data_IF_137629548180
#
_entry.id   IF_137629548180
#
_cell.length_a   1.000
_cell.length_b   1.000
_cell.length_c   1.000
_cell.angle_alpha   90.00
_cell.angle_beta   90.00
_cell.angle_gamma   90.00
#
_symmetry.space_group_name_H-M   'P 1'
#
loop_
_entity.id
_entity.type
_entity.pdbx_description
1 polymer ?
#
# COMPACT_ATOMS: atom_id res chain seq x y z
N UNK A 1 -0.42 -14.24 -9.85
CA UNK A 1 -0.86 -14.24 -8.73
C UNK A 1 -1.45 -13.02 -8.64
N UNK A 2 -2.63 -12.68 -7.44
CA UNK A 2 -2.86 -11.73 -6.80
C UNK A 2 -3.02 -11.35 -5.11
N UNK A 3 -2.41 -10.65 -4.62
CA UNK A 3 -2.12 -10.26 -2.99
C UNK A 3 -2.59 -9.03 -2.63
N UNK A 4 -3.59 -10.03 -1.30
CA UNK A 4 -3.77 -8.87 -0.59
C UNK A 4 -3.26 -8.61 0.29
N UNK A 5 -2.32 -7.29 0.50
CA UNK A 5 -1.19 -6.52 1.25
C UNK A 5 -1.97 -5.84 2.81
N UNK A 6 -1.49 -5.97 3.59
CA UNK A 6 -1.59 -5.65 5.22
C UNK A 6 -0.62 -5.35 5.87
N UNK A 7 -0.21 -3.83 5.66
CA UNK A 7 1.21 -3.83 6.50
C UNK A 7 0.00 -2.90 7.60
N UNK A 8 1.13 -3.48 9.15
CA UNK A 8 0.97 -3.21 10.21
C UNK A 8 2.29 -2.69 10.83
N UNK A 9 1.81 -1.30 11.72
CA UNK A 9 2.77 -0.56 12.38
C UNK A 9 3.82 -0.09 10.92
N UNK A 10 4.30 0.84 11.75
CA UNK A 10 5.21 1.87 10.77
C UNK A 10 6.34 1.31 9.78
N UNK A 11 6.83 -0.02 10.52
CA UNK A 11 7.24 -0.50 9.14
C UNK A 11 6.99 -1.87 8.32
N UNK A 12 5.62 -2.15 8.29
CA UNK A 12 4.58 -2.72 7.53
C UNK A 12 4.11 -2.04 6.99
N UNK A 13 3.67 -0.90 6.89
CA UNK A 13 2.86 0.05 6.20
C UNK A 13 3.71 0.71 5.03
N UNK A 14 4.98 0.64 6.00
CA UNK A 14 6.21 1.40 4.40
C UNK A 14 6.00 0.19 3.41
N UNK A 15 6.49 -1.22 3.98
CA UNK A 15 6.52 -2.53 2.76
C UNK A 15 5.14 -2.05 2.14
N UNK A 16 4.13 -2.14 2.83
CA UNK A 16 2.93 -2.82 1.85
C UNK A 16 2.74 -0.89 1.10
N UNK A 17 3.65 0.04 1.23
CA UNK A 17 3.45 1.32 0.43
C UNK A 17 4.23 0.78 -0.96
N UNK A 18 5.45 -0.33 -0.74
CA UNK A 18 6.31 -0.19 -1.95
C UNK A 18 5.49 -1.46 -2.53
N UNK A 19 4.45 -2.30 -2.14
CA UNK A 19 3.86 -3.62 -2.95
C UNK A 19 2.49 -2.27 -3.30
N UNK A 20 2.26 -1.33 -3.08
CA UNK A 20 1.42 -0.19 -3.95
C UNK A 20 1.85 0.36 -4.89
N UNK A 21 3.23 0.59 -5.08
CA UNK A 21 4.51 1.02 -6.04
C UNK A 21 4.59 0.08 -6.81
N UNK A 22 4.37 -0.88 -6.62
CA UNK A 22 5.20 -2.29 -7.38
C UNK A 22 3.84 -2.45 -8.14
N UNK A 23 2.05 -2.81 -7.90
CA UNK A 23 0.85 -2.85 -8.14
C UNK A 23 1.10 -1.69 -9.31
N UNK A 24 1.11 -0.49 -9.43
CA UNK A 24 1.37 0.83 -10.11
C UNK A 24 1.98 0.41 -11.59
N UNK A 25 3.11 -0.35 -11.46
CA UNK A 25 4.12 0.07 -12.12
C UNK A 25 3.82 -1.52 -12.97
N UNK A 26 3.28 -2.86 -12.04
CA UNK A 26 2.61 -3.56 -13.13
C UNK A 26 1.59 -3.43 -14.20
N UNK A 27 0.91 -2.49 -14.01
CA UNK A 27 -0.43 -1.69 -14.26
C UNK A 27 0.09 -1.17 -15.64
N UNK A 28 1.19 -0.03 -15.50
CA UNK A 28 1.56 0.76 -16.42
C UNK A 28 2.31 -0.54 -17.20
N UNK A 29 3.41 -0.87 -16.93
CA UNK A 29 4.23 -1.93 -17.77
C UNK A 29 3.90 -3.18 -18.56
N UNK A 30 2.96 -3.86 -17.81
CA UNK A 30 2.32 -5.10 -17.73
C UNK A 30 1.33 -5.18 -18.17
N UNK A 31 0.20 -3.95 -18.06
CA UNK A 31 -1.14 -4.32 -17.71
C UNK A 31 -1.70 -5.69 -16.96
N UNK A 32 -0.91 -5.74 -15.67
CA UNK A 32 -1.35 -7.03 -14.69
C UNK A 32 -1.46 -6.06 -13.47
N UNK A 33 -2.77 -6.85 -12.91
CA UNK A 33 -2.56 -6.62 -11.41
C UNK A 33 -2.19 -7.52 -10.39
N UNK A 34 -1.37 -6.96 -9.28
CA UNK A 34 -0.54 -8.01 -8.61
C UNK A 34 -0.86 -8.01 -7.29
N UNK A 35 -1.46 -6.89 -6.80
CA UNK A 35 -1.83 -6.51 -5.43
C UNK A 35 -2.98 -5.43 -5.44
N UNK A 36 -3.77 -5.81 -5.52
CA UNK A 36 -5.62 -5.10 -6.10
C UNK A 36 -5.96 -4.67 -4.69
N UNK A 37 -5.80 -5.06 -3.76
CA UNK A 37 -5.53 -4.73 -1.97
C UNK A 37 -4.28 -4.27 -1.38
N UNK A 38 -4.12 -3.25 -1.18
CA UNK A 38 -2.96 -2.39 -0.49
C UNK A 38 -3.43 -1.94 1.09
N UNK A 39 -3.12 -2.02 2.27
CA UNK A 39 -3.89 -0.83 3.13
C UNK A 39 -2.37 -0.87 4.48
N UNK A 40 -2.48 0.20 4.75
CA UNK A 40 -1.24 0.43 5.79
C UNK A 40 -2.16 0.88 7.32
N UNK A 41 -2.59 0.27 8.45
CA UNK A 41 -2.76 0.26 9.49
C UNK A 41 -2.04 0.80 10.31
N UNK A 42 -1.89 1.99 11.00
CA UNK A 42 -0.99 2.03 12.15
C UNK A 42 -1.77 3.09 13.01
N UNK A 43 -1.39 3.00 14.60
CA UNK A 43 -2.36 4.06 15.54
C UNK A 43 -1.21 5.40 15.44
N UNK A 44 -0.11 6.13 14.86
CA UNK A 44 0.73 7.26 14.44
C UNK A 44 0.04 7.56 12.85
N UNK A 45 -1.07 8.83 12.92
CA UNK A 45 -1.15 9.78 11.78
C UNK A 45 -0.22 10.09 11.31
N UNK A 46 0.83 10.43 11.55
CA UNK A 46 2.25 10.72 11.30
C UNK A 46 2.82 9.91 10.19
N UNK A 47 3.28 8.81 10.66
CA UNK A 47 3.25 7.12 9.90
C UNK A 47 2.42 7.19 8.60
N UNK A 48 1.12 7.28 8.73
CA UNK A 48 0.14 7.08 8.00
C UNK A 48 0.29 8.17 6.61
N UNK A 49 0.27 9.12 7.10
CA UNK A 49 0.51 10.61 6.20
C UNK A 49 1.79 10.16 5.33
N UNK A 50 3.08 9.96 5.63
CA UNK A 50 4.52 9.69 5.42
C UNK A 50 4.15 8.57 3.90
N UNK A 51 3.45 7.90 4.08
CA UNK A 51 2.79 7.09 2.50
C UNK A 51 2.76 7.66 1.49
N UNK A 52 3.39 6.96 0.08
CA UNK A 52 3.81 7.68 -0.53
C UNK A 52 2.91 6.92 -2.27
N UNK A 53 2.27 5.65 -2.09
CA UNK A 53 1.86 5.29 -3.33
C UNK A 53 0.43 4.49 -2.77
N UNK A 54 0.15 4.27 -1.41
CA UNK A 54 -0.49 3.78 -0.89
C UNK A 54 -2.23 4.81 -0.75
N UNK A 55 -2.97 4.73 -1.13
CA UNK A 55 -4.15 5.79 -1.37
C UNK A 55 -4.85 6.58 -0.22
N UNK A 56 -4.84 8.03 -0.13
CA UNK A 56 -4.84 8.81 0.77
C UNK A 56 -6.20 9.05 1.30
N UNK A 57 -6.97 7.66 1.99
CA UNK A 57 -7.64 7.54 2.07
C UNK A 57 -7.76 7.08 3.32
N UNK A 58 -9.34 6.97 4.35
CA UNK A 58 -9.45 6.38 5.29
C UNK A 58 -9.83 4.87 5.33
N UNK A 59 -9.79 4.22 3.60
CA UNK A 59 -9.93 2.94 3.67
C UNK A 59 -8.61 2.25 3.31
N UNK A 60 -7.33 2.94 3.14
CA UNK A 60 -6.76 2.25 2.81
C UNK A 60 -5.27 2.80 3.90
N UNK A 61 -5.69 3.89 4.82
CA UNK A 61 -4.80 3.92 5.86
C UNK A 61 -5.61 4.21 6.79
N UNK A 62 -5.35 2.98 7.72
CA UNK A 62 -6.08 2.68 8.83
C UNK A 62 -5.71 3.64 10.06
#
# INVERSE_FOLDING_TARGET
MKLAVIGLGQCGCRIADHFARLNSKAQTERKATIAPIVIGVNTDQADLTGLRFTKKDYMHRI
#
